data_IF_937586526790
#
_entry.id   IF_937586526790
#
_cell.length_a   1.000
_cell.length_b   1.000
_cell.length_c   1.000
_cell.angle_alpha   90.00
_cell.angle_beta   90.00
_cell.angle_gamma   90.00
#
_symmetry.space_group_name_H-M   'P 1'
#
loop_
_entity.id
_entity.type
_entity.pdbx_description
1 polymer ?
#
# COMPACT_ATOMS: atom_id res chain seq x y z
N UNK A 1 -12.44 23.57 -37.83
CA UNK A 1 -13.57 24.37 -37.01
C UNK A 1 -13.35 23.58 -35.86
N UNK A 2 -13.11 24.76 -35.13
CA UNK A 2 -13.30 24.91 -33.34
C UNK A 2 -15.14 25.40 -32.72
N UNK A 3 -15.58 24.16 -32.38
CA UNK A 3 -16.87 24.88 -31.73
C UNK A 3 -16.42 25.12 -30.90
N UNK A 4 -16.84 26.91 -30.56
CA UNK A 4 -16.89 27.58 -29.52
C UNK A 4 -18.15 27.54 -29.05
N UNK A 5 -18.70 27.37 -27.76
CA UNK A 5 -19.66 26.95 -27.12
C UNK A 5 -20.18 28.98 -26.51
N UNK A 6 -20.99 29.45 -27.84
CA UNK A 6 -21.54 30.91 -26.83
C UNK A 6 -22.17 30.18 -25.63
N UNK A 7 -21.55 31.33 -24.22
CA UNK A 7 -22.46 31.16 -23.69
C UNK A 7 -23.68 32.48 -23.31
N UNK A 8 -24.57 31.63 -23.87
CA UNK A 8 -25.90 32.62 -23.92
C UNK A 8 -26.18 32.47 -22.47
N UNK A 9 -26.98 33.42 -22.30
CA UNK A 9 -27.66 34.35 -21.04
C UNK A 9 -29.00 33.17 -21.06
N UNK A 10 -29.42 32.17 -20.08
CA UNK A 10 -30.37 31.28 -19.94
C UNK A 10 -30.81 30.99 -18.97
N UNK A 11 -31.54 32.00 -17.98
CA UNK A 11 -32.36 31.60 -17.32
C UNK A 11 -33.20 29.92 -17.30
N UNK A 12 -32.50 28.95 -16.50
CA UNK A 12 -33.40 27.92 -17.04
C UNK A 12 -32.17 26.36 -17.65
N UNK A 13 -32.02 25.47 -16.35
CA UNK A 13 -31.21 24.10 -16.21
C UNK A 13 -31.94 23.27 -17.61
N UNK A 14 -31.40 22.65 -18.23
CA UNK A 14 -31.63 22.17 -19.00
C UNK A 14 -31.76 20.80 -18.35
N UNK A 15 -33.00 19.83 -18.12
CA UNK A 15 -33.37 18.54 -17.92
C UNK A 15 -32.19 17.97 -18.37
N UNK A 16 -30.74 17.01 -17.45
CA UNK A 16 -29.35 16.57 -17.34
C UNK A 16 -28.98 17.10 -17.59
N UNK A 17 -28.47 18.63 -17.59
CA UNK A 17 -27.59 19.32 -17.38
C UNK A 17 -26.93 19.26 -15.69
N UNK A 18 -27.87 19.45 -14.97
CA UNK A 18 -27.40 18.91 -13.58
C UNK A 18 -27.03 17.74 -13.21
N UNK A 19 -27.00 16.48 -14.18
CA UNK A 19 -27.05 14.93 -13.75
C UNK A 19 -25.22 15.18 -14.33
N UNK A 20 -24.97 15.63 -15.19
CA UNK A 20 -23.13 15.72 -15.55
C UNK A 20 -22.35 16.23 -14.80
N UNK A 21 -22.82 17.99 -14.31
CA UNK A 21 -22.32 18.76 -13.63
C UNK A 21 -21.40 17.87 -12.23
N UNK A 22 -22.53 16.57 -11.30
CA UNK A 22 -21.81 16.11 -10.30
C UNK A 22 -20.84 15.30 -10.45
N UNK A 23 -20.31 14.90 -11.70
CA UNK A 23 -19.55 14.05 -12.34
C UNK A 23 -18.32 14.93 -12.98
N UNK A 24 -17.81 16.18 -13.13
CA UNK A 24 -17.33 17.03 -13.50
C UNK A 24 -16.08 17.29 -13.01
N UNK A 25 -15.12 17.51 -12.72
CA UNK A 25 -13.86 17.97 -11.94
C UNK A 25 -13.91 19.53 -11.57
N UNK A 26 -13.34 20.14 -10.36
CA UNK A 26 -13.77 21.36 -9.81
C UNK A 26 -13.33 22.86 -10.84
N UNK A 27 -12.15 21.99 -11.63
CA UNK A 27 -11.29 23.51 -12.65
C UNK A 27 -12.14 23.35 -14.19
N UNK A 28 -13.14 22.47 -14.24
CA UNK A 28 -13.55 22.49 -15.35
C UNK A 28 -14.89 23.51 -14.82
N UNK A 29 -15.82 23.02 -13.63
CA UNK A 29 -16.56 24.09 -12.98
C UNK A 29 -16.25 25.99 -13.20
N UNK A 30 -15.10 25.87 -13.00
CA UNK A 30 -14.17 27.10 -12.50
C UNK A 30 -13.68 27.97 -13.98
N UNK A 31 -13.14 27.44 -14.49
CA UNK A 31 -12.60 27.94 -15.79
C UNK A 31 -13.23 27.62 -17.07
N UNK A 32 -13.44 26.38 -17.59
CA UNK A 32 -13.81 25.74 -18.76
C UNK A 32 -12.20 25.57 -19.89
N UNK A 33 -10.96 25.43 -19.05
CA UNK A 33 -9.94 25.38 -19.70
C UNK A 33 -9.81 24.06 -20.35
N UNK A 34 -9.30 23.96 -21.25
CA UNK A 34 -9.12 22.90 -21.95
C UNK A 34 -7.40 21.92 -22.03
N UNK A 35 -6.74 22.75 -21.73
CA UNK A 35 -5.46 21.86 -20.95
C UNK A 35 -5.67 20.75 -19.52
N UNK A 36 -6.84 20.74 -19.40
CA UNK A 36 -6.86 19.94 -18.25
C UNK A 36 -7.48 19.01 -18.28
N UNK A 37 -8.49 18.50 -19.78
CA UNK A 37 -8.87 17.75 -19.82
C UNK A 37 -8.53 15.88 -19.28
N UNK A 38 -7.82 15.74 -19.60
CA UNK A 38 -7.10 14.32 -19.11
C UNK A 38 -6.97 14.47 -17.87
N UNK A 39 -6.69 15.61 -16.82
CA UNK A 39 -7.03 15.17 -15.40
C UNK A 39 -8.33 15.26 -14.88
N UNK A 40 -9.23 15.95 -15.93
CA UNK A 40 -10.43 15.87 -15.60
C UNK A 40 -11.57 14.65 -15.74
N UNK A 41 -10.39 13.75 -16.72
CA UNK A 41 -11.16 12.31 -16.97
C UNK A 41 -10.68 11.92 -15.53
N UNK A 42 -9.65 12.04 -15.49
CA UNK A 42 -9.28 11.21 -13.96
C UNK A 42 -10.23 11.12 -12.53
N UNK A 43 -10.69 12.32 -12.51
CA UNK A 43 -11.12 13.00 -11.34
C UNK A 43 -12.83 12.15 -11.60
N UNK A 44 -13.58 12.48 -12.91
CA UNK A 44 -14.85 11.84 -13.54
C UNK A 44 -14.90 9.88 -13.62
N UNK A 45 -13.58 9.52 -13.75
CA UNK A 45 -12.99 8.32 -13.42
C UNK A 45 -13.12 7.78 -11.94
N UNK A 46 -12.29 8.45 -11.15
CA UNK A 46 -12.24 8.49 -9.73
C UNK A 46 -13.92 8.33 -9.25
N UNK A 47 -14.87 8.92 -9.45
CA UNK A 47 -16.35 9.40 -9.00
C UNK A 47 -16.76 8.19 -9.63
N UNK A 48 -16.74 7.52 -10.71
CA UNK A 48 -17.28 6.06 -11.15
C UNK A 48 -16.88 4.86 -10.52
N UNK A 49 -15.69 4.77 -10.54
CA UNK A 49 -14.81 3.98 -9.77
C UNK A 49 -15.39 3.99 -8.21
N UNK A 50 -15.52 5.16 -7.39
CA UNK A 50 -16.25 4.97 -6.23
C UNK A 50 -17.99 4.31 -6.24
N UNK A 51 -18.45 4.97 -7.13
CA UNK A 51 -20.00 4.59 -7.30
C UNK A 51 -20.22 3.03 -7.95
N UNK A 52 -19.44 2.46 -8.23
CA UNK A 52 -18.90 1.03 -8.79
C UNK A 52 -19.33 -0.03 -7.83
N UNK A 53 -18.40 0.71 -6.81
CA UNK A 53 -17.48 -0.36 -5.88
C UNK A 53 -18.15 -0.64 -4.79
N UNK A 54 -18.89 0.86 -4.43
CA UNK A 54 -19.91 1.00 -3.20
C UNK A 54 -21.24 0.81 -3.70
N UNK A 55 -21.52 0.14 -4.82
CA UNK A 55 -22.81 -0.13 -5.29
C UNK A 55 -23.97 1.17 -5.27
N UNK A 56 -23.31 2.53 -5.45
CA UNK A 56 -24.55 3.11 -5.95
C UNK A 56 -24.06 4.62 -5.33
N UNK A 57 -23.34 4.93 -4.51
CA UNK A 57 -22.92 5.71 -3.78
C UNK A 57 -21.99 7.17 -4.28
N UNK A 58 -21.73 8.27 -4.03
CA UNK A 58 -21.13 9.62 -4.78
C UNK A 58 -20.03 9.51 -3.61
N UNK A 59 -19.05 9.88 -3.90
CA UNK A 59 -18.11 10.50 -3.19
C UNK A 59 -18.26 11.87 -2.53
N UNK A 60 -18.97 12.79 -3.12
CA UNK A 60 -19.22 13.90 -2.73
C UNK A 60 -20.47 13.81 -2.31
N UNK A 61 -20.89 12.93 -2.14
CA UNK A 61 -22.75 12.99 -1.18
C UNK A 61 -23.90 12.96 -2.41
N UNK A 62 -24.74 13.55 -1.91
CA UNK A 62 -25.97 13.53 -2.12
C UNK A 62 -26.20 14.77 -3.68
N UNK A 63 -26.96 14.72 -4.36
CA UNK A 63 -27.14 15.56 -5.28
C UNK A 63 -27.32 16.99 -5.44
N UNK A 64 -27.73 17.10 -4.31
CA UNK A 64 -28.29 18.31 -3.97
C UNK A 64 -27.00 19.14 -3.45
N UNK A 65 -26.15 18.71 -2.35
CA UNK A 65 -25.02 18.86 -1.99
C UNK A 65 -23.58 19.05 -2.81
N UNK A 66 -23.59 17.91 -4.13
CA UNK A 66 -22.42 17.25 -4.59
C UNK A 66 -21.87 18.15 -5.30
N UNK A 67 -22.19 19.33 -6.04
CA UNK A 67 -21.65 20.58 -6.63
C UNK A 67 -21.05 21.22 -5.64
N UNK A 68 -21.35 21.95 -4.75
CA UNK A 68 -20.67 22.31 -3.23
C UNK A 68 -19.29 21.16 -3.10
N UNK A 69 -20.13 20.17 -2.77
CA UNK A 69 -18.72 19.32 -2.25
C UNK A 69 -17.47 19.50 -3.16
N UNK A 70 -17.72 19.01 -4.58
CA UNK A 70 -16.71 19.31 -5.50
C UNK A 70 -15.94 20.72 -5.54
N UNK A 71 -16.52 21.73 -5.46
CA UNK A 71 -15.97 23.05 -5.30
C UNK A 71 -14.99 23.63 -4.53
N UNK A 72 -15.21 22.75 -3.27
CA UNK A 72 -14.86 22.67 -2.35
C UNK A 72 -13.82 22.04 -1.74
N UNK A 73 -13.68 20.80 -2.66
CA UNK A 73 -12.73 19.69 -2.12
C UNK A 73 -13.51 18.74 -0.89
N UNK A 74 -14.77 18.64 -0.76
CA UNK A 74 -15.50 17.98 0.44
C UNK A 74 -15.48 16.21 0.27
N UNK A 75 -14.48 15.43 0.38
CA UNK A 75 -14.62 14.69 -0.40
C UNK A 75 -14.98 13.59 1.06
N UNK A 76 -15.74 12.35 0.71
CA UNK A 76 -16.12 11.16 1.70
C UNK A 76 -15.76 9.74 1.10
N UNK A 77 -15.42 9.10 2.40
CA UNK A 77 -15.09 7.53 1.14
C UNK A 77 -15.13 6.54 1.80
N UNK A 78 -16.27 6.70 3.02
CA UNK A 78 -16.17 5.90 4.73
C UNK A 78 -17.20 4.48 3.86
N UNK A 79 -18.11 4.67 2.95
CA UNK A 79 -18.15 3.53 2.42
C UNK A 79 -17.29 2.17 1.32
N UNK A 80 -16.13 2.54 1.51
CA UNK A 80 -14.89 1.87 1.13
C UNK A 80 -14.75 1.25 2.52
N UNK A 81 -14.44 -0.32 2.40
CA UNK A 81 -13.55 -1.09 3.29
C UNK A 81 -12.49 -1.48 3.09
N UNK A 82 -12.30 -1.71 1.73
CA UNK A 82 -11.04 -1.74 1.03
C UNK A 82 -9.87 -0.35 0.97
N UNK A 83 -8.67 -0.91 2.04
CA UNK A 83 -7.56 0.76 2.05
C UNK A 83 -7.06 0.85 0.91
N UNK A 84 -7.11 0.32 0.12
CA UNK A 84 -6.02 0.25 -1.17
C UNK A 84 -7.19 0.83 -2.80
N UNK A 85 -8.61 0.68 -2.14
CA UNK A 85 -9.20 1.13 -3.24
C UNK A 85 -9.57 2.70 -2.45
N UNK A 86 -9.58 2.72 -1.39
CA UNK A 86 -9.17 4.29 -0.73
C UNK A 86 -8.22 5.41 -1.30
N UNK A 87 -7.22 4.68 -1.13
CA UNK A 87 -5.44 5.20 -1.07
C UNK A 87 -5.55 5.97 -2.84
N UNK A 88 -6.53 4.38 -3.80
CA UNK A 88 -6.66 4.85 -5.16
C UNK A 88 -7.38 6.32 -5.67
N UNK A 89 -8.56 6.12 -5.22
CA UNK A 89 -9.66 6.89 -5.45
C UNK A 89 -9.84 8.41 -4.84
N UNK A 90 -9.08 8.54 -3.39
CA UNK A 90 -8.78 9.61 -3.41
C UNK A 90 -7.64 10.19 -3.99
N UNK A 91 -6.54 9.79 -4.86
CA UNK A 91 -5.48 10.05 -5.24
C UNK A 91 -6.28 10.70 -6.96
N UNK A 92 -7.10 9.79 -7.06
CA UNK A 92 -7.92 10.45 -8.40
C UNK A 92 -8.90 11.66 -8.07
N UNK A 93 -9.88 11.83 -6.73
CA UNK A 93 -10.13 12.40 -6.88
C UNK A 93 -9.53 14.09 -5.77
N UNK A 94 -8.47 13.90 -5.88
CA UNK A 94 -7.52 14.82 -5.44
C UNK A 94 -8.23 16.64 -5.84
N UNK A 95 -8.11 17.55 -5.55
CA UNK A 95 -9.17 18.74 -5.79
C UNK A 95 -8.21 19.20 -6.50
N UNK A 96 -6.83 19.56 -6.34
CA UNK A 96 -5.97 19.99 -7.46
C UNK A 96 -5.48 19.38 -8.33
N UNK A 97 -5.30 19.19 -9.70
CA UNK A 97 -5.37 18.31 -10.74
C UNK A 97 -3.67 17.78 -10.91
N UNK A 98 -2.96 18.60 -10.20
CA UNK A 98 -1.60 17.94 -10.21
C UNK A 98 -1.00 17.18 -9.17
N UNK A 99 -1.93 16.71 -8.30
CA UNK A 99 -1.78 15.76 -6.99
C UNK A 99 -2.16 14.46 -7.87
N UNK A 100 -2.96 14.50 -8.62
CA UNK A 100 -4.32 13.41 -9.26
C UNK A 100 -3.00 11.98 -9.50
N UNK A 101 -3.26 11.29 -10.40
CA UNK A 101 -2.96 10.33 -10.78
C UNK A 101 -2.57 10.23 -12.72
N UNK A 102 -2.11 9.64 -13.19
CA UNK A 102 -2.13 9.62 -15.07
C UNK A 102 -2.96 8.44 -14.90
N UNK A 103 -3.85 8.37 -16.29
CA UNK A 103 -4.42 7.17 -16.33
C UNK A 103 -3.46 5.57 -16.44
N UNK A 104 -2.41 5.84 -16.82
CA UNK A 104 -1.39 5.00 -16.59
C UNK A 104 -0.28 4.45 -15.75
N UNK A 105 -0.67 5.60 -14.34
CA UNK A 105 -1.01 5.38 -12.81
C UNK A 105 -1.41 4.45 -12.37
N UNK A 106 -3.21 5.14 -13.05
CA UNK A 106 -4.01 4.39 -11.85
C UNK A 106 -4.03 3.36 -12.29
N UNK A 107 -3.99 2.51 -13.90
CA UNK A 107 -3.74 1.01 -14.35
C UNK A 107 -3.06 0.18 -13.71
N UNK A 108 -1.36 0.63 -12.79
CA UNK A 108 -0.38 0.16 -12.64
C UNK A 108 -0.58 0.35 -11.20
N UNK A 109 -1.76 0.42 -10.68
CA UNK A 109 -2.08 0.82 -8.99
C UNK A 109 -2.36 -0.71 -8.58
N UNK A 110 -1.75 -0.99 -7.19
CA UNK A 110 -1.89 -2.45 -6.46
C UNK A 110 -3.39 -2.99 -6.36
N UNK A 111 -4.79 -2.32 -6.50
CA UNK A 111 -6.17 -2.24 -6.71
C UNK A 111 -5.82 -3.55 -7.68
N UNK A 112 -5.13 -2.83 -8.72
CA UNK A 112 -5.76 -3.93 -9.89
C UNK A 112 -4.51 -5.14 -10.33
N UNK A 113 -4.28 -5.28 -9.24
CA UNK A 113 -3.28 -6.65 -8.96
C UNK A 113 -3.69 -7.43 -8.40
N UNK A 114 -3.45 -8.86 -9.46
CA UNK A 114 -3.96 -10.09 -8.96
C UNK A 114 -3.10 -10.45 -7.94
N UNK A 115 -3.95 -11.13 -7.07
CA UNK A 115 -3.23 -12.29 -5.76
C UNK A 115 -1.66 -12.56 -6.04
N UNK A 116 -1.17 -13.33 -7.39
CA UNK A 116 -0.07 -13.93 -7.04
C UNK A 116 0.95 -12.06 -7.70
N UNK A 117 0.34 -11.35 -8.10
CA UNK A 117 1.21 -10.57 -8.94
C UNK A 117 1.48 -9.75 -7.41
N UNK A 118 0.79 -9.71 -6.30
CA UNK A 118 0.79 -9.05 -4.77
C UNK A 118 1.64 -9.74 -4.17
N UNK A 119 1.48 -11.07 -4.28
CA UNK A 119 2.79 -11.74 -3.53
C UNK A 119 4.26 -11.69 -4.23
N UNK A 120 4.02 -11.71 -5.88
CA UNK A 120 5.65 -11.65 -6.29
C UNK A 120 5.77 -10.62 -6.18
N UNK A 121 5.37 -9.19 -5.91
CA UNK A 121 5.44 -7.82 -5.31
C UNK A 121 6.34 -8.07 -3.69
N UNK A 122 5.73 -8.46 -3.18
CA UNK A 122 6.40 -9.09 -1.30
C UNK A 122 7.87 -9.38 -1.64
N UNK A 123 7.72 -10.97 -2.42
CA UNK A 123 9.05 -11.47 -2.43
C UNK A 123 10.12 -10.37 -3.22
N UNK A 124 10.21 -9.85 -4.01
CA UNK A 124 10.94 -8.74 -4.99
C UNK A 124 11.11 -7.45 -3.72
N UNK A 125 10.23 -7.32 -3.11
CA UNK A 125 10.74 -6.32 -2.15
C UNK A 125 11.29 -6.76 -0.78
N UNK A 126 11.30 -7.78 -0.53
CA UNK A 126 12.02 -8.37 0.79
C UNK A 126 13.59 -8.50 0.52
N UNK A 127 13.52 -9.10 -0.97
CA UNK A 127 14.89 -9.09 -1.82
C UNK A 127 15.27 -8.13 -1.50
N UNK A 128 14.91 -7.21 -2.45
CA UNK A 128 15.30 -5.47 -2.42
C UNK A 128 15.83 -4.58 -1.08
N UNK A 129 15.14 -4.69 -0.45
CA UNK A 129 15.35 -4.22 1.76
C UNK A 129 16.85 -5.29 1.70
N UNK A 130 16.66 -6.56 1.52
CA UNK A 130 17.85 -7.42 2.01
C UNK A 130 19.60 -7.53 0.86
N UNK A 131 19.24 -6.71 -0.51
CA UNK A 131 20.58 -7.01 -0.92
C UNK A 131 21.88 -6.28 0.19
N UNK A 132 22.70 -7.03 0.40
CA UNK A 132 24.08 -6.17 0.54
C UNK A 132 24.41 -5.65 0.43
N UNK A 133 25.36 -4.25 0.90
CA UNK A 133 26.20 -3.48 0.32
C UNK A 133 26.05 -1.91 1.10
N UNK A 134 24.69 -1.36 0.58
CA UNK A 134 24.49 -0.27 0.98
C UNK A 134 23.37 -0.06 2.18
N UNK A 135 23.30 1.36 3.34
CA UNK A 135 22.63 1.68 3.84
C UNK A 135 21.37 1.50 3.50
N UNK A 136 20.40 0.48 3.18
CA UNK A 136 18.92 0.92 2.40
C UNK A 136 18.35 1.89 3.08
N UNK A 137 17.67 2.93 2.60
CA UNK A 137 16.93 4.13 3.21
C UNK A 137 15.27 3.56 3.40
N UNK A 138 15.21 2.53 2.59
CA UNK A 138 13.89 1.65 2.02
C UNK A 138 13.61 1.30 3.53
N UNK A 139 14.59 0.51 3.98
CA UNK A 139 14.13 -0.48 5.20
C UNK A 139 14.31 0.56 6.26
N UNK A 140 14.81 1.64 6.80
CA UNK A 140 14.28 2.58 7.80
C UNK A 140 12.77 3.18 7.27
N UNK A 141 12.66 3.85 6.41
CA UNK A 141 11.28 3.91 5.95
C UNK A 141 10.11 3.29 5.90
N UNK A 142 10.25 1.89 5.72
CA UNK A 142 9.30 0.73 6.27
C UNK A 142 8.80 0.60 7.74
N UNK A 143 10.33 0.88 8.50
CA UNK A 143 9.98 0.41 10.18
C UNK A 143 9.44 1.74 11.05
N UNK A 144 9.79 3.19 10.04
CA UNK A 144 9.18 4.35 10.53
C UNK A 144 7.91 4.34 11.51
N UNK A 145 6.51 3.51 10.21
CA UNK A 145 5.39 3.82 10.81
C UNK A 145 4.90 2.46 10.61
N UNK A 146 5.57 1.62 11.21
CA UNK A 146 5.23 -0.10 10.86
C UNK A 146 3.91 -0.38 11.95
N UNK A 147 3.57 0.76 13.01
CA UNK A 147 2.45 -0.21 14.02
C UNK A 147 1.60 0.15 13.76
N UNK A 148 1.14 1.14 12.54
CA UNK A 148 0.24 1.56 11.62
C UNK A 148 -0.32 0.14 10.96
N UNK A 149 0.68 -0.86 10.46
CA UNK A 149 0.02 -1.54 9.51
C UNK A 149 0.42 -3.13 9.80
N UNK A 150 1.24 -3.49 10.81
CA UNK A 150 1.58 -4.52 11.91
C UNK A 150 1.19 -4.50 13.23
N UNK A 151 0.86 -3.75 13.71
CA UNK A 151 0.27 -3.52 15.38
C UNK A 151 1.88 -3.46 15.71
N UNK A 152 1.49 -3.51 17.41
CA UNK A 152 2.72 -3.90 17.79
C UNK A 152 3.46 -5.24 17.88
N UNK A 153 2.74 -6.02 17.47
CA UNK A 153 3.22 -7.72 17.32
C UNK A 153 2.25 -8.54 16.09
N UNK A 154 2.84 -8.55 14.77
CA UNK A 154 2.07 -8.92 13.85
C UNK A 154 2.28 -10.79 14.18
N UNK A 155 2.44 -11.01 15.11
CA UNK A 155 2.55 -12.33 15.35
C UNK A 155 1.10 -13.31 16.04
N UNK A 156 0.48 -12.49 16.76
CA UNK A 156 -0.84 -12.22 17.35
C UNK A 156 -1.76 -12.49 16.53
N UNK A 157 -1.60 -11.87 15.03
CA UNK A 157 -2.30 -11.73 14.17
C UNK A 157 -2.46 -12.88 12.85
N UNK A 158 -1.62 -14.05 13.36
CA UNK A 158 -1.35 -14.91 12.42
C UNK A 158 -2.23 -16.05 13.19
N UNK A 159 -2.78 -16.89 12.52
CA UNK A 159 -3.61 -17.98 12.22
C UNK A 159 -2.90 -18.85 13.19
N UNK A 160 -3.51 -19.11 14.72
CA UNK A 160 -2.49 -20.43 15.49
C UNK A 160 -1.91 -21.45 14.69
N UNK A 161 -2.14 -22.43 13.67
CA UNK A 161 -1.86 -23.32 13.27
C UNK A 161 -0.65 -22.73 12.56
N UNK A 162 -0.49 -21.72 12.13
CA UNK A 162 1.15 -21.21 11.53
C UNK A 162 1.91 -20.69 12.61
N UNK A 163 1.52 -20.04 13.47
CA UNK A 163 2.34 -19.88 15.05
C UNK A 163 3.29 -21.16 15.52
N UNK A 164 2.50 -22.45 15.47
CA UNK A 164 2.63 -23.93 16.06
C UNK A 164 3.91 -24.10 15.07
N UNK A 165 3.68 -24.04 13.87
CA UNK A 165 4.99 -24.66 12.81
C UNK A 165 6.36 -24.32 12.99
N UNK A 166 7.28 -24.98 12.56
CA UNK A 166 8.53 -25.23 12.98
C UNK A 166 9.27 -23.95 12.24
N UNK A 167 8.28 -23.68 11.12
CA UNK A 167 8.77 -22.44 9.87
C UNK A 167 9.02 -21.12 10.67
N UNK A 168 7.71 -20.90 11.43
CA UNK A 168 7.50 -19.89 12.08
C UNK A 168 7.83 -19.88 13.59
N UNK A 169 8.71 -20.93 13.93
CA UNK A 169 9.64 -21.08 15.30
C UNK A 169 11.09 -20.66 15.04
N UNK A 170 11.14 -21.27 13.22
CA UNK A 170 12.52 -21.00 13.02
C UNK A 170 12.97 -19.24 12.42
N UNK A 171 11.49 -18.98 12.05
CA UNK A 171 12.12 -16.96 11.62
C UNK A 171 12.03 -16.46 13.03
N UNK A 172 11.28 -16.38 13.95
CA UNK A 172 11.31 -16.24 15.39
C UNK A 172 12.51 -15.67 16.00
N UNK A 173 13.09 -17.08 15.65
CA UNK A 173 14.51 -17.53 16.23
C UNK A 173 15.58 -16.96 15.28
N UNK A 174 15.65 -16.88 14.24
CA UNK A 174 16.26 -15.82 13.06
C UNK A 174 16.30 -14.31 13.37
N UNK A 175 15.21 -13.76 13.51
CA UNK A 175 14.84 -12.76 13.94
C UNK A 175 15.63 -12.45 15.17
N UNK A 176 15.08 -12.68 16.42
CA UNK A 176 15.87 -12.72 17.54
C UNK A 176 17.36 -12.95 17.25
N UNK A 177 17.81 -13.61 16.78
CA UNK A 177 19.50 -14.06 16.98
C UNK A 177 20.19 -12.60 16.06
N UNK A 178 18.97 -12.15 15.03
CA UNK A 178 19.64 -10.90 14.03
C UNK A 178 19.73 -9.83 15.11
N UNK A 179 18.43 -9.66 15.78
CA UNK A 179 18.42 -8.07 16.27
C UNK A 179 19.47 -8.12 17.63
N UNK A 180 20.55 -9.01 17.63
CA UNK A 180 21.31 -8.87 18.94
C UNK A 180 22.28 -7.69 19.18
N UNK A 181 22.06 -6.63 18.31
CA UNK A 181 22.55 -4.96 19.11
C UNK A 181 21.39 -4.15 20.00
N UNK A 182 20.37 -5.00 19.73
CA UNK A 182 19.34 -4.45 21.19
C UNK A 182 18.91 -5.44 22.24
N UNK A 183 19.34 -5.26 23.62
CA UNK A 183 18.86 -6.20 24.76
C UNK A 183 18.24 -6.84 24.65
N UNK A 184 17.80 -8.19 25.32
CA UNK A 184 17.24 -9.09 25.69
C UNK A 184 15.77 -9.10 25.95
N UNK A 185 15.30 -8.11 26.47
CA UNK A 185 13.97 -7.37 26.81
C UNK A 185 13.27 -7.29 25.63
N UNK A 186 12.25 -7.14 25.40
CA UNK A 186 10.95 -6.95 24.47
C UNK A 186 11.49 -6.90 23.12
N UNK A 187 11.79 -7.62 22.19
CA UNK A 187 12.50 -8.11 21.01
C UNK A 187 10.76 -8.12 19.75
N UNK A 188 10.00 -7.01 19.73
CA UNK A 188 9.13 -7.03 19.13
C UNK A 188 9.09 -7.36 17.63
N UNK A 189 8.54 -8.54 16.99
CA UNK A 189 8.73 -8.29 15.85
C UNK A 189 9.07 -7.16 14.30
N UNK A 190 9.64 -6.90 13.81
CA UNK A 190 10.11 -5.80 12.91
C UNK A 190 9.14 -6.28 11.48
N UNK A 191 9.17 -4.90 10.82
CA UNK A 191 7.96 -5.06 9.38
C UNK A 191 8.73 -5.91 8.23
N UNK A 192 9.75 -5.78 8.34
CA UNK A 192 10.66 -6.62 7.26
C UNK A 192 10.87 -8.37 7.62
N UNK A 193 10.68 -8.87 8.91
CA UNK A 193 10.14 -9.77 9.12
C UNK A 193 8.98 -10.74 8.62
N UNK A 194 8.05 -9.78 8.87
CA UNK A 194 6.58 -10.07 8.16
C UNK A 194 6.55 -10.33 6.44
N UNK A 195 7.35 -9.58 6.20
CA UNK A 195 7.82 -9.70 4.46
C UNK A 195 8.61 -10.89 4.58
N UNK A 196 9.68 -11.22 5.36
CA UNK A 196 10.12 -12.90 5.20
C UNK A 196 9.22 -13.81 5.43
N UNK A 197 8.09 -13.54 6.40
CA UNK A 197 7.08 -14.78 6.84
C UNK A 197 6.21 -15.09 5.53
N UNK A 198 6.05 -13.56 4.94
CA UNK A 198 5.00 -13.74 3.73
C UNK A 198 5.31 -14.33 2.26
N UNK A 199 6.34 -14.14 2.58
CA UNK A 199 7.55 -15.16 1.12
C UNK A 199 7.35 -16.04 1.61
N UNK A 200 7.81 -16.85 2.54
CA UNK A 200 8.12 -18.03 3.22
C UNK A 200 6.25 -18.82 3.18
N UNK A 201 5.14 -18.02 3.55
CA UNK A 201 3.77 -18.40 3.73
C UNK A 201 3.37 -18.94 2.41
N UNK A 202 3.85 -18.12 1.58
CA UNK A 202 3.17 -17.93 0.57
C UNK A 202 3.87 -18.73 -0.67
N UNK A 203 5.15 -19.42 -0.98
CA UNK A 203 5.75 -19.66 -2.03
C UNK A 203 5.94 -21.29 -1.95
N UNK A 204 5.89 -22.00 -0.60
CA UNK A 204 6.31 -23.25 -1.29
C UNK A 204 5.26 -24.80 -0.30
N UNK A 205 5.23 -25.10 -1.79
CA UNK A 205 5.01 -26.43 -1.47
C UNK A 205 6.49 -27.02 -2.15
N UNK A 206 7.38 -27.49 -1.47
CA UNK A 206 8.77 -28.47 -1.86
C UNK A 206 9.78 -27.80 -1.16
N UNK A 207 10.13 -26.91 -0.29
CA UNK A 207 11.07 -26.79 0.92
C UNK A 207 12.06 -27.62 0.91
N UNK A 208 13.05 -27.79 0.81
CA UNK A 208 14.08 -28.52 1.80
C UNK A 208 14.66 -27.89 3.27
N UNK A 209 13.88 -27.59 3.91
CA UNK A 209 13.80 -26.81 4.71
C UNK A 209 14.86 -26.84 5.61
N UNK A 210 15.80 -27.74 6.11
CA UNK A 210 16.88 -28.70 6.47
C UNK A 210 17.91 -28.13 6.01
N UNK A 211 17.90 -28.10 4.36
CA UNK A 211 19.46 -27.35 3.75
C UNK A 211 18.72 -25.87 3.54
N UNK A 212 17.82 -25.38 3.29
CA UNK A 212 17.50 -23.40 3.86
C UNK A 212 18.43 -23.30 5.10
N UNK A 213 18.04 -24.09 6.49
CA UNK A 213 18.37 -23.74 7.61
C UNK A 213 20.03 -24.27 7.91
N UNK A 214 20.37 -25.03 7.68
CA UNK A 214 21.67 -25.62 7.49
C UNK A 214 22.66 -24.37 6.25
N UNK A 215 22.48 -23.70 5.38
CA UNK A 215 23.01 -22.62 5.41
C UNK A 215 23.06 -21.40 5.63
N UNK A 216 21.59 -21.18 6.44
CA UNK A 216 21.81 -19.87 7.60
C UNK A 216 22.55 -20.46 8.68
N UNK A 217 22.48 -21.49 9.37
CA UNK A 217 23.08 -21.95 10.20
C UNK A 217 24.54 -21.94 9.80
N UNK A 218 25.02 -22.16 8.87
CA UNK A 218 26.45 -22.19 8.35
C UNK A 218 27.14 -20.72 8.41
N UNK A 219 26.66 -19.98 7.99
CA UNK A 219 26.56 -18.78 8.07
C UNK A 219 26.35 -18.08 9.57
N UNK A 220 25.65 -17.94 9.96
CA UNK A 220 25.56 -17.66 11.32
C UNK A 220 26.98 -18.36 12.40
N UNK A 221 27.24 -19.80 12.26
CA UNK A 221 28.39 -20.54 12.81
C UNK A 221 30.06 -19.74 12.57
N UNK A 222 30.11 -19.45 11.06
CA UNK A 222 31.10 -18.43 11.10
C UNK A 222 30.68 -17.11 12.19
N UNK A 223 29.75 -16.73 11.96
CA UNK A 223 29.91 -15.02 12.80
C UNK A 223 29.67 -15.83 14.38
N UNK A 224 29.46 -16.75 14.72
CA UNK A 224 29.69 -17.47 16.55
C UNK A 224 30.46 -17.37 16.41
N UNK A 225 32.21 -18.41 15.56
CA UNK A 225 33.28 -18.57 15.59
C UNK A 225 33.89 -17.43 15.07
N UNK A 226 33.59 -16.20 14.65
CA UNK A 226 34.46 -14.76 14.92
C UNK A 226 34.71 -14.44 16.24
N UNK A 227 33.33 -14.14 16.55
CA UNK A 227 32.77 -14.00 18.19
C UNK A 227 33.47 -14.79 19.21
N UNK A 228 33.71 -16.02 18.84
CA UNK A 228 34.13 -16.64 20.02
C UNK A 228 35.52 -16.21 19.89
N UNK A 229 36.14 -16.48 18.37
CA UNK A 229 37.57 -15.77 18.08
C UNK A 229 37.76 -14.50 18.56
N UNK A 230 37.17 -13.67 18.84
CA UNK A 230 37.24 -12.15 18.99
C UNK A 230 37.33 -12.06 20.53
N UNK A 231 37.30 -13.27 21.49
CA UNK A 231 37.26 -13.47 22.79
C UNK A 231 35.63 -13.08 23.13
N UNK A 232 34.53 -12.54 22.67
CA UNK A 232 33.31 -11.71 23.21
C UNK A 232 32.26 -12.68 23.95
N UNK A 233 32.44 -13.85 23.65
CA UNK A 233 31.02 -14.98 23.89
C UNK A 233 31.65 -16.29 24.57
N UNK A 234 30.95 -16.04 26.10
CA UNK A 234 31.04 -16.75 27.50
C UNK A 234 29.80 -17.70 26.50
N UNK A 235 29.55 -19.13 26.14
CA UNK A 235 28.45 -19.83 25.93
C UNK A 235 27.68 -20.58 27.46
N UNK A 236 26.61 -19.82 27.89
CA UNK A 236 25.70 -20.64 28.75
C UNK A 236 25.75 -22.36 28.39
N UNK A 237 25.79 -23.06 29.17
CA UNK A 237 25.67 -24.50 28.62
C UNK A 237 24.23 -25.14 28.57
#
# INVERSE_FOLDING_TARGET
MSKQWELGHISGKPPGAAETFGWMAPELLKSGSIHAESKADIFSLGCVFYYTVTGGEHPFGEEMNRLSNIENGQLTLNALTDETAKILIRKMLSHDPTHRHTAAAVGKHPFFWSKDYQLKFFCAAYEHLNKTGEANSDKSVLEEDKYVVIGLDWTLNIDPLLQESEEFAVMTMCSFMTNSTVAPSAGFPVAHDLFHFLRFALLEEGVNWHTLVAQHFASYQSILTEEVKNGKGTFIE
#
